data_IF_616559224790
#
_entry.id   IF_616559224790
#
_cell.length_a   1.000
_cell.length_b   1.000
_cell.length_c   1.000
_cell.angle_alpha   90.00
_cell.angle_beta   90.00
_cell.angle_gamma   90.00
#
_symmetry.space_group_name_H-M   'P 1'
#
loop_
_entity.id
_entity.type
_entity.pdbx_description
1 polymer ?
#
# COMPACT_ATOMS: atom_id res chain seq x y z
N UNK A 1 -16.91 23.83 14.84
CA UNK A 1 -18.13 23.54 14.65
C UNK A 1 -18.32 22.84 13.35
N UNK A 2 -17.68 22.46 12.46
CA UNK A 2 -17.92 21.20 11.09
C UNK A 2 -17.87 20.29 11.57
N UNK A 3 -17.26 19.79 12.03
CA UNK A 3 -16.86 18.24 12.41
C UNK A 3 -18.29 17.69 13.17
N UNK A 4 -19.49 18.74 13.89
CA UNK A 4 -20.11 17.86 14.79
C UNK A 4 -20.96 17.97 14.11
N UNK A 5 -21.01 18.62 13.05
CA UNK A 5 -22.79 18.64 11.87
C UNK A 5 -22.50 17.23 11.02
N UNK A 6 -21.30 16.97 10.56
CA UNK A 6 -21.05 15.49 10.13
C UNK A 6 -21.36 14.23 10.72
N UNK A 7 -20.70 14.09 11.98
CA UNK A 7 -21.09 13.01 12.99
C UNK A 7 -22.49 13.12 13.51
N UNK A 8 -23.40 14.12 13.48
CA UNK A 8 -24.89 13.83 13.23
C UNK A 8 -25.41 13.62 12.02
N UNK A 9 -25.13 13.98 10.72
CA UNK A 9 -25.64 13.39 10.05
C UNK A 9 -25.34 11.78 9.58
N UNK A 10 -23.94 11.09 9.81
CA UNK A 10 -24.09 9.89 10.10
C UNK A 10 -24.91 9.01 10.95
N UNK A 11 -25.44 9.96 12.76
CA UNK A 11 -25.85 9.18 13.08
C UNK A 11 -27.20 9.20 13.24
N UNK A 12 -28.33 10.05 11.99
CA UNK A 12 -29.17 9.45 11.52
C UNK A 12 -29.88 8.28 10.27
N UNK A 13 -28.44 7.63 9.64
CA UNK A 13 -28.32 7.08 9.16
C UNK A 13 -28.64 5.20 9.87
N UNK A 14 -28.47 5.07 11.18
CA UNK A 14 -28.83 4.23 12.06
C UNK A 14 -30.05 3.87 12.70
N UNK A 15 -30.97 4.31 12.04
CA UNK A 15 -32.22 4.67 12.92
C UNK A 15 -33.09 3.04 12.74
N UNK A 16 -33.03 2.47 11.44
CA UNK A 16 -34.04 1.84 11.41
C UNK A 16 -32.86 0.31 10.91
N UNK A 17 -33.04 -0.37 12.22
CA UNK A 17 -32.75 -1.86 11.85
C UNK A 17 -33.68 -2.81 12.17
N UNK A 18 -34.68 -3.17 11.19
CA UNK A 18 -35.35 -4.04 11.42
C UNK A 18 -34.78 -5.14 10.94
N UNK A 19 -34.50 -7.02 11.64
CA UNK A 19 -34.29 -7.99 10.90
C UNK A 19 -33.03 -7.81 10.37
N UNK A 20 -31.81 -7.96 10.85
CA UNK A 20 -30.62 -8.00 9.77
C UNK A 20 -30.75 -9.53 9.52
N UNK A 21 -30.93 -10.09 8.14
CA UNK A 21 -30.62 -11.23 7.64
C UNK A 21 -29.35 -11.65 7.81
N UNK A 22 -28.45 -12.19 8.54
CA UNK A 22 -27.14 -12.61 8.36
C UNK A 22 -26.67 -13.13 7.31
N UNK A 23 -25.68 -12.12 6.55
CA UNK A 23 -25.25 -12.88 4.81
C UNK A 23 -24.53 -13.69 5.49
N UNK A 24 -24.18 -14.10 4.53
CA UNK A 24 -23.43 -15.44 4.24
C UNK A 24 -21.33 -15.05 4.61
N UNK A 25 -21.48 -15.50 5.37
CA UNK A 25 -19.34 -15.55 6.14
C UNK A 25 -18.82 -16.50 5.11
N UNK A 26 -17.94 -15.46 4.52
CA UNK A 26 -16.98 -16.33 3.15
C UNK A 26 -15.96 -16.48 3.91
N UNK A 27 -15.02 -17.45 3.94
CA UNK A 27 -13.90 -17.40 4.04
C UNK A 27 -12.51 -17.66 2.77
N UNK A 28 -11.65 -16.55 2.51
CA UNK A 28 -11.00 -16.95 1.59
C UNK A 28 -9.66 -17.05 2.38
N UNK A 29 -8.29 -17.62 1.63
CA UNK A 29 -6.89 -17.46 1.92
C UNK A 29 -6.15 -17.56 0.94
N UNK A 30 -5.07 -17.71 1.63
CA UNK A 30 -4.26 -17.46 0.73
C UNK A 30 -2.63 -18.26 0.91
N UNK A 31 -1.79 -19.11 0.55
CA UNK A 31 -0.37 -19.35 0.99
C UNK A 31 0.54 -19.52 -0.28
N UNK A 32 1.71 -18.72 0.11
CA UNK A 32 2.56 -18.13 -0.40
C UNK A 32 3.84 -19.27 0.36
N UNK A 33 4.52 -20.01 -0.59
CA UNK A 33 5.78 -20.63 0.00
C UNK A 33 6.76 -19.87 -1.15
N UNK A 34 7.88 -19.51 -1.37
CA UNK A 34 9.39 -18.70 -1.60
C UNK A 34 10.49 -19.50 -1.10
N UNK A 35 11.48 -19.58 -2.17
CA UNK A 35 12.73 -20.06 -1.92
C UNK A 35 13.35 -18.78 -3.04
N UNK A 36 14.53 -18.23 -1.69
CA UNK A 36 15.37 -16.83 -1.83
C UNK A 36 16.70 -17.16 -1.61
N UNK A 37 17.38 -17.38 -3.17
CA UNK A 37 19.08 -17.16 -2.74
C UNK A 37 19.88 -16.23 -3.62
N UNK A 38 20.41 -15.27 -2.00
CA UNK A 38 21.31 -14.63 -2.03
C UNK A 38 22.39 -14.95 -2.91
N UNK A 39 23.33 -13.89 -3.97
CA UNK A 39 24.21 -14.56 -4.72
C UNK A 39 25.18 -13.97 -4.31
N UNK A 40 25.55 -12.75 -3.80
CA UNK A 40 26.91 -12.08 -3.34
C UNK A 40 26.52 -12.47 -1.84
N UNK A 41 25.93 -12.55 -0.32
CA UNK A 41 25.69 -12.81 0.34
C UNK A 41 25.54 -14.67 0.88
N UNK A 42 25.61 -14.15 2.18
CA UNK A 42 25.26 -15.74 2.81
C UNK A 42 23.81 -15.64 3.17
N UNK A 43 23.67 -16.62 2.66
CA UNK A 43 22.18 -17.75 1.95
C UNK A 43 22.15 -18.04 3.36
N UNK A 44 20.64 -17.83 4.66
CA UNK A 44 20.27 -18.47 5.75
C UNK A 44 19.45 -19.86 5.52
N UNK A 45 18.09 -19.76 5.92
CA UNK A 45 17.41 -20.37 6.13
C UNK A 45 16.27 -20.10 4.14
N UNK A 46 16.79 -20.74 2.85
CA UNK A 46 16.36 -19.92 1.88
C UNK A 46 14.79 -20.16 1.80
N UNK A 47 13.95 -21.09 2.46
CA UNK A 47 12.18 -21.38 2.71
C UNK A 47 12.01 -20.27 3.38
N UNK A 48 10.59 -19.43 2.50
CA UNK A 48 9.83 -18.69 3.13
C UNK A 48 8.78 -19.20 3.09
N UNK A 49 7.37 -18.92 4.16
CA UNK A 49 6.40 -18.89 3.81
C UNK A 49 5.34 -17.75 4.66
N UNK A 50 4.47 -17.65 3.53
CA UNK A 50 3.34 -16.43 4.27
C UNK A 50 2.03 -16.80 3.86
N UNK A 51 1.41 -16.92 4.95
CA UNK A 51 -0.46 -17.21 5.08
C UNK A 51 -1.27 -16.18 5.32
N UNK A 52 -2.51 -16.23 4.59
CA UNK A 52 -3.49 -15.53 5.27
C UNK A 52 -4.85 -15.52 4.98
N UNK A 53 -5.79 -16.06 5.76
CA UNK A 53 -7.22 -16.41 5.79
C UNK A 53 -7.70 -14.61 5.93
N UNK A 54 -8.90 -14.61 5.27
CA UNK A 54 -10.66 -13.56 4.97
C UNK A 54 -10.89 -13.87 5.75
N UNK A 55 -11.79 -13.29 5.96
CA UNK A 55 -13.09 -13.99 6.61
C UNK A 55 -14.43 -12.16 6.49
N UNK A 56 -15.07 -12.47 5.89
CA UNK A 56 -16.07 -11.23 5.31
C UNK A 56 -17.21 -11.72 5.33
N UNK A 57 -18.41 -10.95 5.51
CA UNK A 57 -20.04 -10.85 5.40
C UNK A 57 -20.29 -9.68 4.84
N UNK A 58 -21.21 -10.27 4.18
CA UNK A 58 -22.00 -8.69 3.82
C UNK A 58 -23.63 -9.05 4.20
N UNK A 59 -24.26 -7.55 4.05
CA UNK A 59 -26.30 -7.50 3.85
C UNK A 59 -26.30 -6.61 3.42
N UNK A 60 -27.67 -6.74 2.46
CA UNK A 60 -28.45 -5.59 2.46
C UNK A 60 -29.28 -4.87 3.39
N UNK A 61 -29.72 -4.06 3.59
CA UNK A 61 -30.25 -3.11 4.08
C UNK A 61 -31.71 -2.81 3.03
N UNK A 62 -32.91 -2.52 4.09
CA UNK A 62 -34.39 -2.02 3.59
C UNK A 62 -34.17 -1.13 2.61
N UNK A 63 -33.24 -0.15 2.90
CA UNK A 63 -33.06 0.68 2.12
C UNK A 63 -31.79 0.95 1.01
N UNK A 64 -31.45 -0.22 0.63
CA UNK A 64 -30.47 -0.79 -0.13
C UNK A 64 -29.10 -0.60 -0.30
N UNK A 65 -28.92 0.16 0.77
CA UNK A 65 -27.08 0.21 1.11
C UNK A 65 -27.11 -1.34 1.76
N UNK A 66 -25.15 -1.67 1.31
CA UNK A 66 -24.85 -2.92 1.90
C UNK A 66 -23.82 -2.87 3.00
N UNK A 67 -24.05 -3.29 4.47
CA UNK A 67 -23.22 -2.98 5.11
C UNK A 67 -22.31 -4.93 4.96
N UNK A 68 -21.00 -4.31 4.55
CA UNK A 68 -19.93 -5.44 4.98
C UNK A 68 -18.84 -5.56 5.96
N UNK A 69 -18.61 -6.48 6.41
CA UNK A 69 -17.96 -6.61 7.76
C UNK A 69 -16.17 -7.63 7.13
N UNK A 70 -14.95 -6.98 7.47
CA UNK A 70 -14.06 -8.02 6.88
C UNK A 70 -12.82 -8.07 8.71
N UNK A 71 -12.46 -9.24 8.19
CA UNK A 71 -11.21 -9.45 9.36
C UNK A 71 -10.25 -10.09 8.38
N UNK A 72 -8.97 -10.34 8.79
CA UNK A 72 -8.01 -11.04 8.19
C UNK A 72 -7.05 -11.39 9.20
N UNK A 73 -6.16 -12.56 9.09
CA UNK A 73 -4.76 -12.85 9.96
C UNK A 73 -4.05 -12.36 8.81
N UNK A 74 -2.75 -12.22 10.19
CA UNK A 74 -1.04 -11.68 9.90
C UNK A 74 -0.62 -13.68 9.50
N UNK A 75 0.69 -13.81 9.16
CA UNK A 75 1.10 -14.67 8.65
C UNK A 75 2.04 -15.75 9.91
N UNK A 76 1.39 -15.02 11.22
CA UNK A 76 1.41 -16.00 12.34
C UNK A 76 0.01 -16.02 12.49
N UNK A 77 -1.07 -16.17 11.94
CA UNK A 77 -2.70 -16.38 11.79
C UNK A 77 -3.07 -15.86 12.99
N UNK A 78 -2.51 -14.58 13.75
CA UNK A 78 -3.32 -13.83 14.39
C UNK A 78 -3.53 -12.71 13.75
N UNK A 79 -4.80 -12.70 14.58
CA UNK A 79 -5.80 -11.29 14.04
C UNK A 79 -5.12 -10.14 13.42
N UNK A 80 -5.18 -9.78 12.04
CA UNK A 80 -4.44 -8.37 11.49
C UNK A 80 -5.79 -7.00 11.30
N UNK A 81 -5.80 -7.11 10.47
CA UNK A 81 -7.07 -5.94 9.92
C UNK A 81 -8.49 -6.35 10.17
N UNK A 82 -8.93 -5.14 10.34
CA UNK A 82 -10.52 -5.18 10.50
C UNK A 82 -11.21 -4.16 9.79
N UNK A 83 -12.28 -4.30 9.31
CA UNK A 83 -13.18 -2.67 8.67
C UNK A 83 -14.60 -3.21 8.69
N UNK A 84 -15.10 -2.53 9.07
CA UNK A 84 -16.58 -2.28 8.90
C UNK A 84 -16.95 -1.15 7.65
N UNK A 85 -17.78 -1.39 6.57
CA UNK A 85 -18.47 -1.08 5.57
C UNK A 85 -19.59 -0.90 5.03
N UNK A 86 -19.82 0.68 4.42
CA UNK A 86 -21.76 0.89 4.15
C UNK A 86 -21.83 1.04 2.74
N UNK A 87 -21.79 0.48 2.19
CA UNK A 87 -21.85 0.38 0.56
C UNK A 87 -23.11 1.34 0.08
N UNK A 88 -22.93 1.47 -1.23
CA UNK A 88 -23.77 1.78 -2.37
C UNK A 88 -24.70 2.97 -1.95
N UNK A 89 -23.83 3.98 -0.84
CA UNK A 89 -24.01 5.11 -0.76
C UNK A 89 -24.33 6.38 -2.14
N UNK A 90 -25.91 6.56 -1.91
CA UNK A 90 -26.29 7.44 -3.34
C UNK A 90 -25.42 7.28 -4.53
N UNK A 91 -25.63 5.04 -4.44
CA UNK A 91 -24.96 4.56 -5.52
C UNK A 91 -24.01 4.04 -6.41
N UNK A 92 -22.98 4.98 -5.42
CA UNK A 92 -21.46 5.17 -6.21
C UNK A 92 -20.40 5.08 -5.29
N UNK A 93 -21.25 5.33 -3.92
CA UNK A 93 -19.78 5.58 -3.06
C UNK A 93 -20.29 4.85 -1.97
N UNK A 94 -18.55 4.71 -0.89
CA UNK A 94 -18.75 3.76 0.62
C UNK A 94 -18.15 4.70 1.70
N UNK A 95 -18.70 3.96 2.55
CA UNK A 95 -18.07 4.82 3.62
C UNK A 95 -17.33 3.87 4.75
N UNK A 96 -16.29 3.69 5.36
CA UNK A 96 -15.54 2.58 6.16
C UNK A 96 -15.11 3.08 7.10
N UNK A 97 -15.08 2.21 8.41
CA UNK A 97 -14.21 2.09 9.37
C UNK A 97 -13.22 1.17 9.74
N UNK A 98 -11.79 1.23 9.93
CA UNK A 98 -11.51 0.22 10.09
C UNK A 98 -9.72 0.16 9.48
N UNK A 99 -8.62 -0.45 9.90
CA UNK A 99 -7.25 -0.40 10.33
C UNK A 99 -6.51 -0.99 8.46
N UNK A 100 -7.73 -1.58 7.61
CA UNK A 100 -7.57 -2.53 6.15
C UNK A 100 -7.11 -1.14 5.70
N UNK A 101 -6.26 -1.46 4.84
CA UNK A 101 -5.41 -0.61 3.97
C UNK A 101 -5.73 0.83 3.86
N UNK A 102 -4.64 1.93 3.72
CA UNK A 102 -4.38 3.15 3.18
C UNK A 102 -4.66 3.27 1.88
N UNK A 103 -5.08 4.59 1.38
CA UNK A 103 -5.43 4.95 0.22
C UNK A 103 -3.65 4.81 -0.83
N UNK A 104 -3.09 5.48 0.04
CA UNK A 104 -1.22 5.76 -0.49
C UNK A 104 -0.78 4.46 -0.53
N UNK A 105 -0.73 3.51 0.48
CA UNK A 105 -0.24 2.46 0.43
C UNK A 105 -0.67 1.30 -0.52
N UNK A 106 -1.81 1.55 -1.37
CA UNK A 106 -2.40 0.53 -2.31
C UNK A 106 -2.16 0.53 -3.87
N UNK A 107 -0.97 2.14 -3.68
CA UNK A 107 -0.76 2.59 -4.69
C UNK A 107 0.90 3.37 -4.75
N UNK A 108 1.47 2.16 -4.03
CA UNK A 108 2.92 2.43 -3.95
C UNK A 108 3.79 2.04 -5.41
N UNK A 109 3.25 0.85 -5.17
CA UNK A 109 4.11 0.13 -6.64
C UNK A 109 3.06 -0.75 -7.85
N UNK A 110 2.54 0.71 -8.51
CA UNK A 110 1.68 0.53 -9.63
C UNK A 110 2.26 0.19 -11.18
N UNK A 111 3.70 -0.12 -11.22
CA UNK A 111 4.32 -0.27 -12.32
C UNK A 111 3.97 -1.48 -13.03
N UNK A 112 3.89 -2.24 -14.33
CA UNK A 112 3.55 -3.39 -14.63
C UNK A 112 4.89 -4.59 -14.35
N UNK A 113 4.18 -5.66 -13.89
CA UNK A 113 4.96 -6.48 -13.60
C UNK A 113 4.66 -7.87 -14.04
N UNK A 114 5.39 -9.19 -14.15
CA UNK A 114 5.19 -10.43 -14.38
C UNK A 114 4.47 -10.92 -13.01
N UNK A 115 5.73 -10.33 -11.94
CA UNK A 115 5.35 -11.12 -10.52
C UNK A 115 5.60 -10.23 -9.69
N UNK A 116 7.05 -9.65 -9.51
CA UNK A 116 7.07 -8.88 -8.49
C UNK A 116 7.70 -7.74 -8.77
N UNK A 117 7.98 -6.45 -7.90
CA UNK A 117 8.56 -4.91 -8.66
C UNK A 117 10.20 -5.32 -8.30
N UNK A 118 11.00 -4.39 -8.83
CA UNK A 118 12.30 -4.21 -9.31
C UNK A 118 13.20 -5.01 -7.40
N UNK A 119 12.60 -4.25 -6.25
CA UNK A 119 12.96 -4.70 -5.21
C UNK A 119 11.67 -5.59 -4.40
N UNK A 120 10.80 -5.89 -4.86
CA UNK A 120 9.69 -6.45 -4.21
C UNK A 120 10.26 -8.25 -3.80
N UNK A 121 10.84 -8.67 -4.12
CA UNK A 121 11.94 -10.20 -4.13
C UNK A 121 13.09 -10.01 -3.13
N UNK A 122 13.38 -9.08 -2.39
CA UNK A 122 14.08 -9.13 -1.30
C UNK A 122 15.84 -8.16 -1.43
N UNK A 123 16.10 -7.82 -2.90
CA UNK A 123 17.06 -7.03 -3.68
C UNK A 123 17.15 -5.43 -3.47
N UNK A 124 17.83 -5.13 -2.52
CA UNK A 124 18.39 -3.48 -2.29
C UNK A 124 17.69 -3.68 -1.00
N UNK A 125 17.63 -1.73 -0.19
CA UNK A 125 16.69 -1.23 0.67
C UNK A 125 16.38 -0.16 0.09
N UNK A 126 15.09 0.03 0.31
CA UNK A 126 14.12 1.82 -0.18
C UNK A 126 13.25 1.77 1.04
N UNK A 127 13.16 3.31 0.75
CA UNK A 127 11.51 4.10 1.87
C UNK A 127 10.50 3.96 1.04
N UNK A 128 9.42 3.31 1.05
CA UNK A 128 8.16 3.49 0.00
C UNK A 128 7.34 4.08 0.88
N UNK A 129 6.35 4.47 -0.53
CA UNK A 129 4.92 5.20 0.21
C UNK A 129 4.29 4.49 0.86
N UNK A 130 4.29 4.54 2.09
CA UNK A 130 3.26 3.52 2.89
C UNK A 130 2.10 4.45 3.80
N UNK A 131 1.66 5.64 3.41
CA UNK A 131 0.43 6.54 3.81
C UNK A 131 0.81 6.85 5.33
N UNK A 132 -0.31 6.40 5.55
CA UNK A 132 -0.61 6.10 7.20
C UNK A 132 -1.04 5.37 7.67
N UNK A 133 0.26 3.90 7.99
CA UNK A 133 -0.38 2.39 8.27
C UNK A 133 -0.55 2.51 9.26
N UNK A 134 -1.28 1.42 9.48
CA UNK A 134 -1.31 0.45 10.92
C UNK A 134 -2.53 1.11 12.13
N UNK A 135 -3.19 2.01 12.01
CA UNK A 135 -4.41 2.46 12.67
C UNK A 135 -5.65 2.30 12.07
N UNK A 136 -6.47 2.51 13.01
CA UNK A 136 -8.03 2.75 12.56
C UNK A 136 -8.60 4.24 11.86
N UNK A 137 -8.96 4.38 11.11
CA UNK A 137 -9.15 5.48 10.44
C UNK A 137 -11.11 5.54 9.85
N UNK A 138 -10.99 6.35 9.61
CA UNK A 138 -12.93 6.59 8.71
C UNK A 138 -12.39 6.79 7.18
N UNK A 139 -12.96 6.30 6.10
CA UNK A 139 -12.44 6.37 4.78
C UNK A 139 -13.55 6.29 4.09
N UNK A 140 -13.47 7.18 3.04
CA UNK A 140 -14.68 7.23 1.67
C UNK A 140 -13.88 6.57 0.25
N UNK A 141 -14.59 6.14 -0.54
CA UNK A 141 -14.50 5.23 -1.78
C UNK A 141 -15.69 6.15 -2.51
N UNK A 142 -14.77 5.84 -3.85
CA UNK A 142 -15.82 6.07 -4.50
C UNK A 142 -15.82 6.22 -6.34
N UNK A 143 -16.54 5.03 -6.89
CA UNK A 143 -16.36 5.54 -8.58
C UNK A 143 -17.23 6.81 -8.95
N UNK A 144 -16.34 7.97 -9.09
CA UNK A 144 -16.50 9.29 -9.67
C UNK A 144 -17.37 9.33 -10.61
N UNK A 145 -18.41 9.92 -11.23
CA UNK A 145 -19.44 9.42 -12.36
C UNK A 145 -18.65 10.30 -13.11
N UNK A 146 -18.88 10.05 -14.82
CA UNK A 146 -18.11 10.87 -15.56
C UNK A 146 -16.67 10.26 -16.36
N UNK A 147 -16.44 9.40 -15.53
CA UNK A 147 -14.99 8.74 -16.02
C UNK A 147 -13.86 9.47 -15.20
N UNK A 148 -14.34 10.05 -14.34
CA UNK A 148 -13.08 10.66 -13.20
C UNK A 148 -12.20 9.47 -12.95
N UNK A 149 -12.64 8.56 -12.52
CA UNK A 149 -11.77 7.23 -11.91
C UNK A 149 -12.59 7.06 -10.67
N UNK A 150 -11.49 6.16 -9.91
CA UNK A 150 -11.97 5.52 -8.67
C UNK A 150 -10.83 6.52 -7.44
N UNK A 151 -12.18 7.39 -6.24
CA UNK A 151 -11.06 8.26 -5.24
C UNK A 151 -11.48 6.93 -4.14
N UNK A 152 -9.87 7.32 -3.26
CA UNK A 152 -10.00 6.55 -2.03
C UNK A 152 -9.33 7.63 -1.05
N UNK A 153 -10.20 7.53 0.10
CA UNK A 153 -9.50 8.94 0.77
C UNK A 153 -9.86 8.28 2.55
N UNK A 154 -8.69 8.34 3.19
CA UNK A 154 -8.86 8.39 4.83
C UNK A 154 -8.76 8.99 5.81
N UNK A 155 -8.99 8.97 6.70
CA UNK A 155 -8.61 10.21 7.58
C UNK A 155 -8.33 9.53 9.10
N UNK A 156 -7.49 9.81 9.55
CA UNK A 156 -6.52 9.03 10.96
C UNK A 156 -7.13 9.90 11.87
N UNK A 157 -7.78 10.23 12.82
CA UNK A 157 -7.74 10.71 14.38
C UNK A 157 -6.25 10.80 14.96
N UNK A 158 -5.81 9.55 15.15
CA UNK A 158 -4.54 9.93 15.36
C UNK A 158 -3.81 8.77 14.93
N UNK A 159 -2.72 9.36 14.47
CA UNK A 159 -1.99 8.58 13.36
C UNK A 159 -0.69 7.62 14.56
N UNK A 160 -0.92 7.54 15.07
CA UNK A 160 -0.19 6.61 15.86
C UNK A 160 -1.14 5.50 17.38
N UNK A 161 -2.26 5.85 16.89
CA UNK A 161 -3.43 5.23 17.60
C UNK A 161 -3.21 3.63 17.56
N UNK A 162 -3.42 3.32 18.75
CA UNK A 162 -3.70 1.35 18.56
C UNK A 162 -5.35 1.78 18.25
N UNK A 163 -5.23 0.37 17.60
CA UNK A 163 -6.60 -0.58 17.42
C UNK A 163 -7.49 -0.03 19.03
N UNK A 164 -8.53 0.14 18.79
CA UNK A 164 -9.15 0.70 19.93
C UNK A 164 -10.42 -0.77 19.89
N UNK A 165 -10.44 -1.22 21.37
CA UNK A 165 -11.50 -2.26 21.72
C UNK A 165 -12.79 -1.34 21.71
N UNK A 166 -14.10 -2.14 21.67
CA UNK A 166 -15.43 -1.08 21.40
C UNK A 166 -15.38 -0.31 22.73
N UNK A 167 -16.12 0.67 22.89
CA UNK A 167 -15.90 1.89 23.84
C UNK A 167 -15.35 2.40 24.47
N UNK A 168 -13.70 2.06 23.94
CA UNK A 168 -12.63 2.18 24.69
C UNK A 168 -12.40 3.25 23.70
N UNK A 169 -11.75 4.54 24.08
CA UNK A 169 -10.15 5.37 23.51
C UNK A 169 -9.43 4.99 23.23
N UNK A 170 -8.48 4.92 22.47
CA UNK A 170 -6.99 5.06 22.70
C UNK A 170 -6.56 5.87 23.76
N UNK A 171 -5.74 5.87 24.35
CA UNK A 171 -4.92 6.94 25.41
C UNK A 171 -4.11 7.67 24.28
N UNK A 172 -4.12 8.92 24.27
CA UNK A 172 -2.53 9.50 24.10
C UNK A 172 -1.63 9.29 24.45
N UNK A 173 -0.56 8.09 24.19
CA UNK A 173 0.97 7.84 24.61
C UNK A 173 1.74 8.72 24.61
N UNK A 174 1.62 9.24 23.38
CA UNK A 174 3.07 10.30 22.83
C UNK A 174 2.49 11.57 22.18
N UNK A 175 2.48 12.71 22.95
CA UNK A 175 2.35 14.21 22.14
C UNK A 175 2.88 14.08 21.15
N UNK A 176 3.62 13.37 20.21
CA UNK A 176 4.44 14.03 19.17
C UNK A 176 3.71 13.65 17.77
N UNK A 177 2.33 12.67 17.87
CA UNK A 177 1.54 12.41 16.30
C UNK A 177 0.39 12.62 16.42
N UNK A 178 -0.05 13.98 15.35
CA UNK A 178 -1.46 13.94 15.33
C UNK A 178 -2.50 13.15 14.72
N UNK A 179 -3.08 13.50 14.02
CA UNK A 179 -4.05 13.30 13.00
C UNK A 179 -2.83 12.72 11.73
N UNK A 180 -3.42 11.83 10.73
CA UNK A 180 -3.40 11.52 9.44
C UNK A 180 -4.67 11.85 8.05
N UNK A 181 -3.84 11.84 7.04
CA UNK A 181 -4.81 11.86 5.99
C UNK A 181 -4.38 11.21 4.87
N UNK A 182 -5.12 10.50 3.94
CA UNK A 182 -4.77 9.85 2.98
C UNK A 182 -5.75 9.80 1.64
N UNK A 183 -4.87 10.28 0.71
CA UNK A 183 -6.27 9.80 -0.41
C UNK A 183 -5.51 9.64 -1.78
N UNK A 184 -5.58 8.57 -2.77
CA UNK A 184 -5.57 8.41 -3.98
C UNK A 184 -6.94 8.23 -4.98
N UNK A 185 -6.04 9.08 -5.99
CA UNK A 185 -7.02 8.67 -7.53
C UNK A 185 -6.48 8.14 -8.57
N UNK A 186 -7.32 7.12 -8.99
CA UNK A 186 -7.12 6.47 -10.24
C UNK A 186 -7.86 6.42 -10.91
N UNK A 187 -7.47 7.38 -12.30
CA UNK A 187 -8.39 7.97 -13.63
C UNK A 187 -8.08 6.92 -14.69
N UNK A 188 -8.72 6.63 -15.74
CA UNK A 188 -8.57 6.11 -17.28
C UNK A 188 -8.89 7.04 -17.82
N UNK A 189 -7.73 7.40 -18.45
CA UNK A 189 -7.50 8.66 -19.80
C UNK A 189 -8.41 8.41 -20.72
N UNK A 190 -8.64 6.80 -21.15
CA UNK A 190 -9.56 6.70 -22.52
C UNK A 190 -10.63 7.60 -22.56
N UNK A 191 -11.11 8.29 -21.33
CA UNK A 191 -12.16 9.07 -21.17
C UNK A 191 -11.90 10.28 -21.99
N UNK A 192 -10.47 10.85 -21.88
CA UNK A 192 -9.99 12.17 -22.74
C UNK A 192 -9.29 11.71 -24.32
N UNK A 193 -9.86 10.47 -24.59
CA UNK A 193 -9.68 10.01 -25.84
C UNK A 193 -8.18 9.22 -26.04
N UNK A 194 -7.89 8.93 -24.36
CA UNK A 194 -6.33 8.20 -24.88
C UNK A 194 -6.19 6.88 -24.02
N UNK A 195 -6.87 5.68 -24.84
CA UNK A 195 -7.31 4.49 -24.46
C UNK A 195 -6.31 3.36 -23.84
N UNK A 196 -6.28 3.06 -23.06
CA UNK A 196 -4.97 2.31 -22.02
C UNK A 196 -4.07 2.97 -21.59
N UNK A 197 -4.14 4.33 -21.38
CA UNK A 197 -3.65 4.88 -20.21
C UNK A 197 -4.64 5.57 -18.62
N UNK A 198 -3.44 5.02 -18.23
CA UNK A 198 -4.56 5.00 -16.78
C UNK A 198 -3.03 5.82 -15.82
N UNK A 199 -3.82 7.42 -15.07
CA UNK A 199 -2.85 7.95 -14.62
C UNK A 199 -3.24 7.20 -12.72
N UNK A 200 -2.40 7.13 -12.44
CA UNK A 200 -3.08 7.02 -10.64
C UNK A 200 -2.33 7.71 -10.08
N UNK A 201 -2.63 8.29 -8.76
CA UNK A 201 -1.87 9.46 -8.14
C UNK A 201 -2.22 9.23 -6.34
N UNK A 202 -1.17 9.78 -5.73
CA UNK A 202 -1.73 9.61 -4.47
C UNK A 202 -1.23 10.95 -3.39
N UNK A 203 -1.38 11.15 -1.96
CA UNK A 203 -0.59 11.87 -1.14
C UNK A 203 -1.32 11.55 0.16
N UNK A 204 -0.21 11.27 1.12
CA UNK A 204 -0.52 11.38 2.43
C UNK A 204 0.28 12.00 3.25
N UNK A 205 -0.52 12.70 4.47
CA UNK A 205 0.67 13.79 5.33
C UNK A 205 -0.16 13.30 6.96
N UNK A 206 1.02 13.28 7.90
CA UNK A 206 0.83 13.05 9.29
C UNK A 206 1.38 13.87 9.86
N UNK A 207 0.67 14.93 10.82
CA UNK A 207 0.86 15.86 12.06
C UNK A 207 1.65 15.34 12.48
N UNK A 208 2.85 16.16 12.60
CA UNK A 208 3.72 16.11 14.10
C UNK A 208 3.43 17.18 14.87
N UNK A 209 3.05 17.19 15.92
CA UNK A 209 3.03 17.74 17.03
C UNK A 209 3.54 17.85 18.00
N UNK A 210 5.23 18.35 17.97
CA UNK A 210 5.77 18.76 18.61
C UNK A 210 6.41 19.89 19.23
N UNK A 211 6.77 20.38 20.27
CA UNK A 211 8.01 21.83 19.85
C UNK A 211 8.91 21.13 19.38
N UNK A 212 9.36 20.35 19.10
CA UNK A 212 10.37 20.22 18.10
C UNK A 212 10.64 19.46 16.70
N UNK A 213 9.41 19.25 16.21
CA UNK A 213 8.90 18.62 15.06
C UNK A 213 9.16 19.96 13.79
N UNK A 214 10.17 19.82 12.91
CA UNK A 214 10.19 21.01 11.63
C UNK A 214 9.07 20.71 10.76
N UNK A 215 8.94 19.61 10.71
CA UNK A 215 7.82 19.57 9.44
C UNK A 215 7.10 17.97 9.59
N UNK A 216 5.95 18.07 8.71
CA UNK A 216 5.37 16.76 9.12
C UNK A 216 5.87 15.72 8.26
N UNK A 217 4.89 14.32 8.27
CA UNK A 217 5.43 13.43 7.24
C UNK A 217 4.87 13.31 6.22
N UNK A 218 5.21 13.10 5.19
CA UNK A 218 4.56 13.51 4.10
C UNK A 218 4.85 12.13 2.58
N UNK A 219 3.89 11.60 1.83
CA UNK A 219 4.10 10.64 1.16
C UNK A 219 3.09 11.60 -0.16
N UNK A 220 3.87 11.51 -1.74
CA UNK A 220 2.98 11.88 -2.47
C UNK A 220 3.78 10.55 -3.94
N UNK A 221 2.99 10.30 -4.35
CA UNK A 221 3.40 9.36 -5.80
C UNK A 221 2.23 9.82 -7.01
N UNK A 222 3.05 9.22 -8.34
CA UNK A 222 2.44 9.67 -9.57
C UNK A 222 3.00 8.33 -10.31
N UNK A 223 1.48 7.81 -11.23
CA UNK A 223 2.14 6.83 -11.81
C UNK A 223 1.15 6.58 -12.91
N UNK A 224 2.16 6.69 -14.22
CA UNK A 224 1.35 6.43 -16.04
C UNK A 224 1.81 5.09 -15.93
N UNK A 225 0.36 4.54 -16.75
CA UNK A 225 0.84 2.96 -17.03
C UNK A 225 -0.36 3.09 -18.15
N UNK A 226 0.70 2.68 -19.68
CA UNK A 226 -0.09 2.40 -21.09
C UNK A 226 -0.04 0.73 -21.24
N UNK A 227 -1.49 0.76 -21.59
CA UNK A 227 -1.40 -1.05 -22.08
C UNK A 227 -1.62 -0.83 -23.56
N UNK A 228 -1.06 -1.55 -23.87
CA UNK A 228 -1.10 -2.16 -26.04
C UNK A 228 -1.03 -3.52 -26.09
N UNK A 229 -2.25 -3.88 -25.75
CA UNK A 229 -2.33 -5.76 -26.32
C UNK A 229 -1.88 -5.77 -25.00
N UNK A 230 -1.14 -6.90 -25.67
CA UNK A 230 -0.18 -7.47 -24.54
C UNK A 230 1.07 -6.83 -24.08
N UNK A 231 1.55 -6.30 -24.21
CA UNK A 231 2.57 -5.09 -23.77
C UNK A 231 1.79 -4.18 -22.65
N UNK A 232 2.75 -3.90 -21.77
CA UNK A 232 2.31 -2.91 -20.66
C UNK A 232 3.31 -2.34 -20.43
N UNK A 233 3.69 -0.88 -20.41
CA UNK A 233 4.78 0.11 -20.03
C UNK A 233 3.83 0.73 -18.72
N UNK A 234 5.16 1.41 -17.78
CA UNK A 234 4.62 2.30 -16.88
C UNK A 234 5.64 2.66 -16.17
N UNK A 235 5.41 3.80 -15.88
CA UNK A 235 6.57 4.76 -14.91
C UNK A 235 5.66 5.07 -13.44
N UNK A 236 6.29 5.31 -12.96
CA UNK A 236 6.13 5.93 -11.33
C UNK A 236 7.02 6.49 -10.85
N UNK A 237 6.78 7.74 -10.09
CA UNK A 237 7.81 8.46 -9.59
C UNK A 237 6.55 8.68 -7.90
N UNK A 238 7.53 8.61 -6.75
CA UNK A 238 7.64 8.49 -5.62
C UNK A 238 8.19 9.46 -4.77
N UNK A 239 7.53 10.22 -3.53
CA UNK A 239 8.72 10.82 -2.48
C UNK A 239 8.30 11.00 -1.29
N UNK A 240 8.98 10.30 -0.47
CA UNK A 240 8.89 9.83 0.81
C UNK A 240 9.29 10.82 1.50
N UNK A 241 8.82 12.15 2.47
CA UNK A 241 9.31 12.72 3.45
C UNK A 241 8.90 12.15 5.07
N UNK A 242 10.28 11.76 5.73
CA UNK A 242 9.74 11.35 6.81
C UNK A 242 9.46 11.98 8.08
N UNK A 243 9.49 13.28 7.59
CA UNK A 243 9.58 14.15 8.78
C UNK A 243 10.18 14.92 9.68
N UNK A 244 10.73 15.44 9.74
CA UNK A 244 11.93 16.44 10.98
C UNK A 244 11.67 15.95 12.02
N UNK A 245 12.57 15.37 13.49
CA UNK A 245 12.31 16.04 14.23
C UNK A 245 14.01 16.04 14.74
N UNK A 246 14.38 17.13 15.69
CA UNK A 246 15.62 17.05 15.88
C UNK A 246 16.93 15.89 16.07
N UNK A 247 15.87 14.97 16.95
CA UNK A 247 16.02 13.45 16.99
C UNK A 247 16.20 12.66 16.27
N UNK A 248 15.58 12.46 15.16
CA UNK A 248 15.00 11.49 14.29
C UNK A 248 14.48 10.19 14.88
N UNK A 249 13.63 10.53 15.63
CA UNK A 249 13.23 9.19 16.83
C UNK A 249 12.08 8.87 16.46
N UNK A 250 11.18 9.27 15.38
CA UNK A 250 9.51 9.22 15.37
C UNK A 250 9.79 8.19 14.04
N UNK A 251 9.40 7.08 14.62
CA UNK A 251 9.06 5.81 13.79
C UNK A 251 7.49 6.10 13.59
N UNK A 252 7.19 6.78 12.38
CA UNK A 252 6.30 6.83 11.32
C UNK A 252 5.80 6.11 11.33
N UNK A 253 5.82 4.84 11.22
CA UNK A 253 6.05 3.34 10.14
C UNK A 253 7.21 3.85 8.99
N UNK A 254 7.53 5.01 8.61
CA UNK A 254 8.64 5.28 7.80
C UNK A 254 9.84 4.77 8.48
N UNK A 255 10.50 3.31 7.60
CA UNK A 255 11.90 3.24 7.82
C UNK A 255 12.79 3.90 7.54
N UNK A 256 13.44 4.62 8.02
CA UNK A 256 14.82 5.80 8.17
C UNK A 256 15.82 4.03 7.57
N UNK A 257 17.13 4.02 6.65
CA UNK A 257 17.78 3.09 6.76
C UNK A 257 19.30 3.45 7.73
N UNK A 258 18.58 3.61 8.92
CA UNK A 258 19.52 3.82 9.98
C UNK A 258 20.37 4.85 10.18
N UNK A 259 20.06 6.36 9.23
CA UNK A 259 20.94 7.37 9.48
C UNK A 259 20.14 8.44 9.96
N UNK A 260 20.74 9.36 10.81
CA UNK A 260 19.80 10.34 11.69
C UNK A 260 19.84 11.94 11.18
N UNK A 261 19.98 11.79 9.78
CA UNK A 261 20.36 12.90 9.03
C UNK A 261 19.13 12.90 7.60
N UNK A 262 18.41 11.62 7.88
CA UNK A 262 17.52 11.79 6.52
C UNK A 262 16.22 12.36 6.41
N UNK A 263 16.48 13.17 5.10
CA UNK A 263 15.06 14.03 4.86
C UNK A 263 13.91 13.46 4.45
N UNK A 264 14.47 12.38 2.65
CA UNK A 264 13.81 12.46 2.20
C UNK A 264 14.05 11.14 1.10
N UNK A 265 13.35 10.38 0.58
CA UNK A 265 13.48 9.49 -0.50
C UNK A 265 12.73 9.91 -1.69
N UNK A 266 13.40 9.69 -3.15
CA UNK A 266 13.06 9.61 -4.25
C UNK A 266 12.38 9.10 -4.86
N UNK A 267 12.13 8.06 -5.32
CA UNK A 267 11.75 6.79 -6.20
C UNK A 267 11.42 6.62 -7.36
N UNK A 268 12.20 6.37 -8.59
CA UNK A 268 11.68 6.54 -9.86
C UNK A 268 11.64 5.10 -10.25
N UNK A 269 10.46 4.52 -10.62
CA UNK A 269 10.25 3.09 -11.14
C UNK A 269 10.04 2.96 -12.68
N UNK A 270 10.53 2.07 -13.45
CA UNK A 270 9.71 1.62 -14.88
C UNK A 270 9.43 0.60 -14.53
N UNK A 271 8.24 -0.15 -15.09
CA UNK A 271 7.99 -1.39 -15.38
C UNK A 271 7.56 -1.99 -16.83
N UNK A 272 8.05 -3.23 -17.70
CA UNK A 272 7.56 -3.46 -18.21
C UNK A 272 7.06 -4.41 -18.37
N UNK A 273 5.95 -5.27 -18.88
CA UNK A 273 5.56 -6.86 -18.93
C UNK A 273 4.88 -7.37 -20.16
N UNK A 274 4.95 -8.27 -20.46
CA UNK A 274 4.50 -8.42 -21.48
C UNK A 274 3.74 -10.17 -21.45
N UNK A 275 2.43 -10.38 -22.02
CA UNK A 275 1.89 -11.20 -22.28
C UNK A 275 2.37 -12.21 -22.90
N UNK A 276 2.86 -13.50 -22.79
CA UNK A 276 3.44 -14.17 -23.99
C UNK A 276 2.07 -14.90 -24.41
N UNK A 277 1.18 -15.40 -23.28
CA UNK A 277 -0.23 -16.34 -23.57
C UNK A 277 -0.86 -15.95 -22.06
N UNK A 278 -1.96 -16.44 -21.89
CA UNK A 278 -2.89 -16.35 -21.02
C UNK A 278 -2.49 -16.93 -19.63
N UNK A 279 -1.61 -17.53 -19.94
CA UNK A 279 -0.89 -18.28 -18.44
C UNK A 279 0.38 -17.45 -18.26
N UNK A 280 1.26 -17.11 -19.08
CA UNK A 280 2.54 -16.92 -18.85
C UNK A 280 2.87 -15.71 -19.02
N UNK A 281 3.25 -14.59 -18.13
CA UNK A 281 3.81 -13.34 -18.47
C UNK A 281 5.48 -13.07 -17.76
N UNK A 282 6.00 -12.44 -18.16
CA UNK A 282 7.48 -11.52 -18.53
C UNK A 282 7.65 -10.43 -18.32
N UNK A 283 8.64 -10.04 -17.30
CA UNK A 283 8.78 -8.34 -17.38
C UNK A 283 9.72 -7.89 -16.85
N UNK A 284 10.54 -7.10 -17.34
CA UNK A 284 11.60 -6.16 -16.71
C UNK A 284 11.16 -5.27 -16.20
N UNK A 285 12.39 -4.74 -14.85
CA UNK A 285 11.35 -3.93 -14.10
C UNK A 285 13.08 -3.00 -13.53
N UNK A 286 12.99 -1.81 -13.42
CA UNK A 286 13.96 -0.91 -12.68
C UNK A 286 13.25 0.14 -11.82
N UNK A 287 14.16 0.01 -10.16
CA UNK A 287 13.80 1.11 -9.74
C UNK A 287 15.41 1.73 -9.34
N UNK A 288 15.13 3.02 -8.98
CA UNK A 288 16.02 4.33 -8.95
C UNK A 288 15.33 4.52 -7.53
N UNK A 289 16.33 4.62 -6.41
CA UNK A 289 15.99 5.46 -5.15
C UNK A 289 17.03 6.13 -4.80
N UNK A 290 16.77 7.50 -4.36
CA UNK A 290 17.98 8.50 -4.01
C UNK A 290 17.29 8.99 -2.68
N UNK A 291 18.37 8.70 -1.53
CA UNK A 291 18.20 9.56 -0.54
C UNK A 291 18.58 10.68 0.06
N UNK A 292 18.10 11.74 0.60
CA UNK A 292 18.44 13.01 0.63
C UNK A 292 18.64 13.11 2.40
N UNK A 293 19.53 13.83 2.51
CA UNK A 293 20.56 13.83 4.13
C UNK A 293 20.92 15.45 3.92
N UNK A 294 20.89 15.84 5.39
CA UNK A 294 21.43 16.94 5.85
C UNK A 294 22.87 16.80 5.48
N UNK A 295 23.59 16.24 5.96
CA UNK A 295 24.81 16.12 5.94
C UNK A 295 25.40 16.01 4.28
N UNK A 296 26.94 16.06 4.58
CA UNK A 296 27.67 16.07 3.18
C UNK A 296 28.28 14.89 3.31
N UNK A 297 27.78 13.63 3.70
CA UNK A 297 28.53 12.13 3.48
C UNK A 297 28.12 11.71 2.37
N UNK A 298 28.63 10.60 1.85
CA UNK A 298 29.21 9.80 0.66
C UNK A 298 27.58 9.17 0.62
N UNK A 299 26.71 9.57 -0.39
CA UNK A 299 25.43 9.25 -0.90
C UNK A 299 25.23 8.71 -2.04
N UNK A 300 25.36 7.68 -2.63
CA UNK A 300 25.22 7.19 -4.08
C UNK A 300 23.68 7.07 -4.00
N UNK A 301 23.42 6.80 -5.23
CA UNK A 301 21.90 6.38 -6.06
C UNK A 301 21.91 4.96 -5.96
N UNK A 302 20.72 4.47 -5.19
CA UNK A 302 20.44 2.77 -5.33
C UNK A 302 19.80 2.41 -6.33
N UNK A 303 20.22 1.35 -7.70
CA UNK A 303 19.51 0.81 -8.54
C UNK A 303 19.80 -0.58 -8.51
N UNK A 304 18.03 -0.73 -8.61
CA UNK A 304 17.51 -2.24 -8.66
C UNK A 304 17.09 -2.51 -10.22
N UNK A 305 17.86 -3.47 -11.03
CA UNK A 305 17.17 -4.02 -11.82
C UNK A 305 16.66 -5.51 -11.49
N UNK A 306 15.24 -5.65 -12.13
CA UNK A 306 14.85 -6.90 -12.16
C UNK A 306 14.19 -7.56 -13.73
N UNK A 307 14.56 -9.10 -13.73
CA UNK A 307 13.56 -9.39 -14.68
C UNK A 307 12.76 -10.90 -14.23
N UNK A 308 11.77 -10.90 -14.05
CA UNK A 308 10.57 -11.67 -13.53
C UNK A 308 9.61 -12.34 -14.67
N UNK A 309 9.42 -13.38 -14.03
CA UNK A 309 8.60 -14.74 -14.81
C UNK A 309 7.01 -15.18 -13.86
N UNK A 310 5.85 -14.77 -14.29
CA UNK A 310 5.09 -15.22 -13.70
C UNK A 310 3.98 -15.93 -14.66
N UNK A 311 3.39 -17.64 -13.74
CA UNK A 311 3.14 -18.32 -14.50
C UNK A 311 1.30 -18.77 -13.65
N UNK A 312 0.35 -18.69 -14.42
CA UNK A 312 -0.86 -18.76 -13.76
C UNK A 312 -1.49 -20.63 -14.13
N UNK A 313 -2.13 -21.00 -13.39
CA UNK A 313 -2.71 -22.36 -13.65
C UNK A 313 -3.97 -22.76 -12.68
N UNK A 314 -5.10 -22.29 -13.07
CA UNK A 314 -6.27 -22.37 -12.21
C UNK A 314 -5.81 -21.17 -11.05
N UNK A 315 -5.86 -21.88 -9.42
CA UNK A 315 -5.68 -20.81 -8.22
C UNK A 315 -4.59 -21.41 -7.78
N UNK A 316 -3.41 -21.13 -9.05
CA UNK A 316 -1.80 -21.70 -8.35
C UNK A 316 -1.13 -20.32 -9.25
N UNK A 317 0.01 -19.56 -8.84
CA UNK A 317 0.90 -18.68 -9.26
C UNK A 317 2.18 -19.21 -8.74
N UNK A 318 2.84 -19.46 -9.72
CA UNK A 318 4.23 -19.18 -9.86
C UNK A 318 5.39 -18.52 -10.20
N UNK A 319 5.91 -17.31 -9.32
CA UNK A 319 6.59 -16.59 -9.90
C UNK A 319 8.48 -16.79 -9.73
N UNK A 320 8.87 -16.04 -10.86
CA UNK A 320 10.55 -16.44 -10.59
C UNK A 320 11.08 -14.95 -11.15
N UNK A 321 12.09 -14.86 -10.13
CA UNK A 321 12.54 -13.59 -10.23
C UNK A 321 13.97 -13.06 -10.14
N UNK A 322 14.87 -12.23 -10.61
CA UNK A 322 16.53 -12.11 -10.22
C UNK A 322 16.34 -10.87 -10.55
N UNK A 323 16.62 -10.02 -9.17
CA UNK A 323 16.89 -8.98 -8.45
C UNK A 323 18.37 -8.70 -8.82
N UNK A 324 18.98 -7.71 -9.25
CA UNK A 324 20.11 -7.00 -8.59
C UNK A 324 20.12 -5.42 -8.44
N UNK A 325 20.79 -5.37 -7.14
CA UNK A 325 20.81 -4.04 -6.50
C UNK A 325 22.18 -3.25 -6.94
N UNK A 326 22.86 -1.92 -7.11
CA UNK A 326 23.90 -1.30 -7.37
C UNK A 326 23.99 -0.66 -6.22
N UNK A 327 25.01 0.04 -5.31
CA UNK A 327 24.94 0.69 -4.21
C UNK A 327 24.03 -0.07 -2.92
N UNK A 328 23.79 -1.32 -2.42
CA UNK A 328 22.59 -1.35 -1.77
C UNK A 328 21.96 -1.00 -0.62
N UNK A 329 21.76 -0.46 0.21
CA UNK A 329 21.78 0.30 1.48
C UNK A 329 21.78 1.95 0.96
N UNK A 330 22.35 1.94 -0.27
CA UNK A 330 23.14 3.60 -0.37
C UNK A 330 24.24 3.37 0.07
N UNK A 331 25.12 2.29 -0.21
CA UNK A 331 26.46 2.11 0.80
C UNK A 331 27.20 1.84 -0.77
N UNK A 332 28.27 2.84 -1.64
CA UNK A 332 29.05 2.61 -2.97
C UNK A 332 29.87 1.20 -2.81
N UNK A 333 29.67 0.70 -3.80
CA UNK A 333 30.06 -0.17 -4.38
C UNK A 333 29.78 -1.71 -3.72
N UNK A 334 28.85 -1.65 -3.01
CA UNK A 334 27.96 -2.59 -2.67
C UNK A 334 26.83 -3.38 -3.17
N UNK A 335 26.73 -4.65 -4.22
CA UNK A 335 25.96 -4.90 -4.83
C UNK A 335 25.34 -5.56 -3.87
N UNK A 336 24.08 -6.32 -4.30
CA UNK A 336 23.06 -7.04 -3.80
C UNK A 336 22.29 -7.58 -4.67
N UNK A 337 22.44 -9.21 -4.89
CA UNK A 337 21.88 -9.81 -5.89
C UNK A 337 20.75 -10.86 -5.60
N UNK A 338 19.81 -10.53 -5.78
CA UNK A 338 18.89 -11.84 -5.60
C UNK A 338 18.47 -13.11 -6.19
N UNK A 339 18.05 -13.98 -6.04
CA UNK A 339 17.33 -15.11 -7.27
C UNK A 339 15.98 -15.69 -6.13
N UNK A 340 14.70 -15.46 -6.73
CA UNK A 340 13.46 -15.78 -5.86
C UNK A 340 12.55 -16.64 -6.97
N UNK A 341 12.19 -17.87 -6.33
CA UNK A 341 10.77 -18.77 -6.98
C UNK A 341 10.01 -18.60 -5.70
N UNK A 342 8.40 -18.77 -6.33
CA UNK A 342 7.75 -17.84 -5.35
C UNK A 342 6.61 -19.58 -6.01
N UNK A 343 5.58 -19.88 -5.18
CA UNK A 343 4.28 -21.00 -5.45
C UNK A 343 3.77 -20.31 -4.35
N UNK A 344 2.27 -19.10 -5.08
CA UNK A 344 0.95 -19.20 -4.46
C UNK A 344 0.13 -20.03 -4.46
N UNK A 345 -0.69 -20.40 -3.47
CA UNK A 345 -2.26 -20.86 -3.97
C UNK A 345 -3.24 -20.25 -3.51
N UNK A 346 -4.55 -19.61 -4.05
CA UNK A 346 -5.46 -18.97 -3.34
C UNK A 346 -6.45 -19.90 -3.57
N UNK A 347 -7.64 -19.86 -2.14
CA UNK A 347 -8.47 -20.96 -2.34
C UNK A 347 -9.54 -20.08 -1.53
#
# INVERSE_FOLDING_TARGET
MKITKILVAISFLFAVVTSANAGELTVTGNMTTTYQNEVDGTTGNPFGMDRELKFSGSTELDNGMTVSVMQDTNDSLTFGNSQMSFGNILGFATIYVGSDSDPVDGIDDVTPTAFEEANGAGSGSYVDVNGVAGTTGIGFKANVPYGIGALNAKFYPKADGAKNADKTASGDTSGSIGNGSSVSLKTDLGVIGVEGLTLTTGYAEIDVSTAIATANAEDVTAALNYAMGPLKIGYQKAVVNIGTTAANTLSLGKSSNGVNDETFYKNDMLGVAYAVNDSLSVSLNRMTSNRHLNSTGDNPEQTTNAISLGYTMGGMTIGVQNARTENSGFTRDKDDDTRTLSVAVAF
#
